data_IF_372678424881
#
_entry.id   IF_372678424881
#
_cell.length_a   1.000
_cell.length_b   1.000
_cell.length_c   1.000
_cell.angle_alpha   90.00
_cell.angle_beta   90.00
_cell.angle_gamma   90.00
#
_symmetry.space_group_name_H-M   'P 1'
#
loop_
_entity.id
_entity.type
_entity.pdbx_description
1 polymer ?
#
# COMPACT_ATOMS: atom_id res chain seq x y z
N UNK A 1 -29.39 2.17 8.20
CA UNK A 1 -28.07 2.46 7.31
C UNK A 1 -26.54 2.27 8.08
N UNK A 2 -26.08 1.14 7.61
CA UNK A 2 -24.70 0.97 8.13
C UNK A 2 -23.83 1.97 8.22
N UNK A 3 -23.33 2.95 9.32
CA UNK A 3 -22.33 3.57 9.46
C UNK A 3 -21.33 3.46 8.58
N UNK A 4 -20.82 4.23 7.25
CA UNK A 4 -19.28 4.30 6.56
C UNK A 4 -18.70 4.40 7.37
N UNK A 5 -17.99 3.42 7.45
CA UNK A 5 -17.00 2.86 8.63
C UNK A 5 -15.48 3.85 7.84
N UNK A 6 -15.56 4.65 8.34
CA UNK A 6 -14.23 5.24 7.45
C UNK A 6 -12.91 4.64 7.32
N UNK A 7 -12.46 3.69 6.27
CA UNK A 7 -11.27 3.02 6.53
C UNK A 7 -10.06 4.11 6.50
N UNK A 8 -9.54 3.31 8.02
CA UNK A 8 -8.32 4.20 8.49
C UNK A 8 -7.02 4.44 7.36
N UNK A 9 -6.00 5.60 7.04
CA UNK A 9 -5.18 5.30 6.26
C UNK A 9 -3.77 4.75 6.77
N UNK A 10 -3.22 4.05 5.72
CA UNK A 10 -1.68 3.05 5.82
C UNK A 10 -1.00 4.65 6.84
N UNK A 11 -0.55 4.28 7.86
CA UNK A 11 0.56 5.08 8.28
C UNK A 11 2.48 4.07 7.95
N UNK A 12 2.95 5.62 7.27
CA UNK A 12 3.88 4.68 6.55
C UNK A 12 5.24 5.36 7.83
N UNK A 13 6.14 4.14 7.73
CA UNK A 13 7.39 4.81 8.37
C UNK A 13 8.35 4.37 7.38
N UNK A 14 8.60 5.70 7.06
CA UNK A 14 9.98 6.02 6.45
C UNK A 14 11.25 5.76 7.28
N UNK A 15 12.19 4.98 6.29
CA UNK A 15 13.90 5.05 7.04
C UNK A 15 14.46 5.77 6.64
N UNK A 16 15.33 6.64 7.65
CA UNK A 16 16.21 7.28 7.42
C UNK A 16 17.56 6.68 6.45
N UNK A 17 17.96 5.56 6.67
CA UNK A 17 19.12 4.67 6.21
C UNK A 17 18.71 4.26 4.81
N UNK A 18 16.97 4.11 4.63
CA UNK A 18 17.04 3.11 3.18
C UNK A 18 15.87 4.37 2.70
N UNK A 19 16.27 4.75 1.11
CA UNK A 19 15.14 5.34 0.12
C UNK A 19 14.19 4.54 -0.25
N UNK A 20 13.20 4.18 1.18
CA UNK A 20 11.91 3.30 1.20
C UNK A 20 11.07 4.13 2.57
N UNK A 21 9.51 3.50 2.60
CA UNK A 21 8.59 3.31 3.85
C UNK A 21 7.81 2.41 3.61
N UNK A 22 7.53 1.85 4.87
CA UNK A 22 6.85 0.47 4.96
C UNK A 22 5.52 1.06 5.89
N UNK A 23 4.64 0.71 5.37
CA UNK A 23 3.15 0.63 6.21
C UNK A 23 2.79 -0.72 5.89
N UNK A 24 2.49 -1.11 7.43
CA UNK A 24 2.00 -2.41 8.04
C UNK A 24 0.76 -2.52 8.27
N UNK A 25 -0.14 -3.55 8.12
CA UNK A 25 -1.56 -3.96 8.57
C UNK A 25 -1.57 -5.16 8.95
N UNK A 26 -2.57 -5.53 9.36
CA UNK A 26 -3.19 -7.39 10.57
C UNK A 26 -2.48 -7.55 8.91
N UNK A 27 -2.84 -7.97 7.96
CA UNK A 27 -2.80 -8.67 6.61
C UNK A 27 -1.73 -8.96 5.96
N UNK A 28 -0.76 -7.98 6.12
CA UNK A 28 0.26 -7.97 5.14
C UNK A 28 1.38 -6.56 5.29
N UNK A 29 2.48 -5.88 5.00
CA UNK A 29 3.16 -5.01 4.60
C UNK A 29 2.76 -4.33 3.05
N UNK A 30 3.25 -3.37 3.28
CA UNK A 30 3.25 -2.09 2.12
C UNK A 30 4.26 -1.56 2.13
N UNK A 31 5.34 -1.60 1.03
CA UNK A 31 6.48 -1.14 0.79
C UNK A 31 6.64 -0.64 -0.56
N UNK A 32 6.89 0.39 -0.10
CA UNK A 32 7.66 1.81 -1.30
C UNK A 32 8.98 1.66 -1.04
N UNK A 33 9.24 1.75 -2.36
CA UNK A 33 11.38 1.94 -2.42
C UNK A 33 12.13 2.60 -3.45
N UNK A 34 12.87 3.15 -3.98
CA UNK A 34 13.41 4.05 -4.73
C UNK A 34 13.92 2.63 -5.59
N UNK A 35 13.45 2.29 -6.80
CA UNK A 35 14.55 1.32 -7.89
C UNK A 35 15.47 2.33 -8.12
N UNK A 36 16.64 1.24 -9.34
CA UNK A 36 17.97 2.09 -10.21
C UNK A 36 17.71 3.02 -10.75
N UNK A 37 16.10 2.95 -11.19
CA UNK A 37 15.89 4.10 -12.36
C UNK A 37 15.88 5.66 -11.77
N UNK A 38 15.50 5.51 -10.22
CA UNK A 38 15.16 7.13 -9.56
C UNK A 38 13.69 6.92 -9.13
N UNK A 39 13.11 6.08 -9.73
CA UNK A 39 11.76 6.06 -9.87
C UNK A 39 10.95 5.21 -8.44
N UNK A 40 10.05 5.43 -7.55
CA UNK A 40 9.26 5.04 -6.98
C UNK A 40 8.67 3.96 -7.18
N UNK A 41 9.19 2.13 -6.92
CA UNK A 41 8.63 1.39 -6.91
C UNK A 41 7.21 0.75 -5.37
N UNK A 42 6.42 0.24 -5.88
CA UNK A 42 5.76 -0.68 -4.69
C UNK A 42 5.33 -1.53 -4.88
N UNK A 43 4.90 -2.23 -3.46
CA UNK A 43 4.80 -3.72 -3.51
C UNK A 43 3.97 -3.87 -2.17
N UNK A 44 3.12 -5.54 -2.23
CA UNK A 44 2.53 -5.51 -1.14
C UNK A 44 2.65 -7.04 -0.51
N UNK A 45 2.98 -7.21 0.61
CA UNK A 45 3.58 -8.88 0.97
C UNK A 45 2.69 -9.21 1.70
N UNK A 46 2.20 -10.40 1.54
CA UNK A 46 1.02 -11.19 2.41
C UNK A 46 1.71 -12.28 2.72
N UNK A 47 1.90 -12.49 3.82
CA UNK A 47 3.03 -13.72 3.77
C UNK A 47 4.51 -13.70 3.30
N UNK A 48 4.42 -14.83 2.79
CA UNK A 48 5.59 -14.98 1.33
C UNK A 48 5.58 -14.60 0.09
N UNK A 49 3.70 -14.32 -0.33
CA UNK A 49 3.50 -13.89 -1.23
C UNK A 49 4.52 -12.59 -1.45
N UNK A 50 4.22 -11.77 -2.87
CA UNK A 50 4.79 -10.49 -2.50
C UNK A 50 3.96 -9.89 -4.46
N UNK A 51 3.12 -9.36 -4.12
CA UNK A 51 2.44 -8.46 -5.45
C UNK A 51 3.24 -7.08 -5.24
N UNK A 52 3.27 -7.19 -6.26
CA UNK A 52 4.01 -5.93 -7.33
C UNK A 52 2.78 -4.83 -7.78
N UNK A 53 2.42 -3.79 -7.20
CA UNK A 53 1.30 -2.33 -7.39
C UNK A 53 2.20 -1.70 -8.53
N UNK A 54 3.03 -1.21 -8.46
CA UNK A 54 4.00 -0.32 -9.46
C UNK A 54 4.99 -0.71 -9.57
N UNK A 55 5.71 -0.51 -10.76
CA UNK A 55 6.77 -0.32 -11.09
C UNK A 55 7.14 0.77 -12.36
N UNK A 56 6.19 0.92 -12.69
CA UNK A 56 6.44 2.43 -13.88
C UNK A 56 7.07 3.36 -13.70
N UNK A 57 8.03 4.13 -14.70
CA UNK A 57 8.89 4.95 -14.43
C UNK A 57 8.54 6.10 -14.48
N UNK A 58 9.27 6.93 -13.42
CA UNK A 58 8.96 8.13 -13.27
C UNK A 58 7.78 8.61 -11.96
N UNK A 59 7.32 7.53 -11.45
CA UNK A 59 6.68 7.75 -10.44
C UNK A 59 7.34 8.58 -9.53
N UNK A 60 6.66 9.57 -8.69
CA UNK A 60 6.89 10.10 -7.37
C UNK A 60 6.49 9.62 -6.10
N UNK A 61 7.26 9.83 -4.98
CA UNK A 61 6.82 9.39 -3.55
C UNK A 61 5.58 9.38 -3.04
N UNK A 62 5.11 10.54 -3.73
CA UNK A 62 3.55 10.88 -2.96
C UNK A 62 2.27 9.97 -4.17
N UNK A 63 2.90 9.71 -5.42
CA UNK A 63 2.18 8.82 -6.58
C UNK A 63 2.02 7.40 -5.44
N UNK A 64 3.63 6.76 -5.32
CA UNK A 64 3.59 5.66 -4.68
C UNK A 64 3.23 5.71 -3.39
N UNK A 65 3.00 6.30 -2.55
CA UNK A 65 1.93 6.65 -1.40
C UNK A 65 0.51 6.52 -1.50
N UNK A 66 -0.34 7.03 -2.68
CA UNK A 66 -1.65 7.31 -3.35
C UNK A 66 -2.07 5.64 -3.85
N UNK A 67 -1.09 4.96 -4.38
CA UNK A 67 -0.92 3.43 -5.13
C UNK A 67 -1.41 2.96 -3.77
N UNK A 68 -0.86 2.77 -2.69
CA UNK A 68 -0.89 1.82 -2.10
C UNK A 68 -2.59 2.30 -1.09
N UNK A 69 -2.49 3.46 -1.20
CA UNK A 69 -3.89 3.91 -0.15
C UNK A 69 -5.02 3.57 -1.16
N UNK A 70 -4.94 3.42 -2.09
CA UNK A 70 -5.86 2.99 -2.72
C UNK A 70 -5.91 1.82 -2.77
N UNK A 71 -5.02 1.15 -2.79
CA UNK A 71 -4.98 -0.54 -3.16
C UNK A 71 -5.57 -1.23 -1.65
N UNK A 72 -5.15 -0.49 -0.83
CA UNK A 72 -5.50 -0.72 0.59
C UNK A 72 -6.99 -0.90 0.88
N UNK A 73 -7.28 0.55 0.80
CA UNK A 73 -9.31 0.81 0.60
C UNK A 73 -9.53 -0.16 -0.39
N UNK A 74 -9.56 -0.38 -1.74
CA UNK A 74 -10.15 -1.49 -2.59
C UNK A 74 -10.49 -2.66 -1.61
N UNK A 75 -9.04 -3.30 -1.13
CA UNK A 75 -9.16 -4.61 -0.28
C UNK A 75 -10.05 -4.80 0.71
N UNK A 76 -9.62 -3.48 1.49
CA UNK A 76 -10.88 -3.09 2.97
C UNK A 76 -12.14 -3.44 2.84
N UNK A 77 -12.51 -2.38 1.31
CA UNK A 77 -14.23 -2.58 0.78
C UNK A 77 -13.97 -3.95 0.27
N UNK A 78 -13.29 -4.94 -0.42
CA UNK A 78 -13.69 -6.13 -0.66
C UNK A 78 -14.18 -6.65 0.83
N UNK A 79 -12.76 -7.09 1.21
CA UNK A 79 -13.85 -7.69 2.65
C UNK A 79 -14.88 -7.24 3.50
N UNK A 80 -15.27 -6.38 3.41
CA UNK A 80 -16.47 -5.83 3.89
C UNK A 80 -17.64 -6.17 3.36
N UNK A 81 -17.61 -6.08 2.01
CA UNK A 81 -18.62 -6.49 1.00
C UNK A 81 -18.97 -7.84 1.03
N UNK A 82 -17.84 -8.78 1.06
CA UNK A 82 -18.02 -10.19 0.76
C UNK A 82 -19.00 -10.99 1.81
N UNK A 83 -18.31 -10.17 3.09
CA UNK A 83 -18.99 -10.34 4.29
C UNK A 83 -20.75 -10.00 4.86
N UNK A 84 -21.19 -9.29 3.98
CA UNK A 84 -22.47 -9.09 3.85
C UNK A 84 -23.65 -9.73 2.73
N UNK A 85 -22.91 -10.81 2.46
CA UNK A 85 -23.77 -12.14 1.25
C UNK A 85 -23.52 -13.29 2.03
#
# INVERSE_FOLDING_TARGET
>A
MATTSRVRELEFLFSDDKQGALAQTPFGQYEIFMGQSGSWCVEFQLGNACRILSRKLGVTCEQAITICQDDFKLRVHACLTEYEK
#
